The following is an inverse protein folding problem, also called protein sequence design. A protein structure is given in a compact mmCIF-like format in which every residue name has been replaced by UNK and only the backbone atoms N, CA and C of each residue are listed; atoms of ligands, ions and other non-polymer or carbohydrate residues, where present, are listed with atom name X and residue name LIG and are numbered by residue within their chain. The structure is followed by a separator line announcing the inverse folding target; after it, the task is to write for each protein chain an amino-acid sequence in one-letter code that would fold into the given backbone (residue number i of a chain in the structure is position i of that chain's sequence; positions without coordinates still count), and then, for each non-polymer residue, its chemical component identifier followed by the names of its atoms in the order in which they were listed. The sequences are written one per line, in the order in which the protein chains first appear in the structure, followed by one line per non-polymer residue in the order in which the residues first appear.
data_IF_824572355286
#
_entry.id   IF_824572355286
#
_cell.length_a   1.000
_cell.length_b   1.000
_cell.length_c   1.000
_cell.angle_alpha   90.00
_cell.angle_beta   90.00
_cell.angle_gamma   90.00
#
_symmetry.space_group_name_H-M   'P 1'
#
loop_
_entity.id
_entity.type
_entity.pdbx_description
1 polymer ?
#
# COMPACT_ATOMS: atom_id res chain seq x y z
N UNK A 1 -6.50 -10.62 -13.84
CA UNK A 1 -6.05 -10.87 -12.40
C UNK A 1 -6.62 -10.31 -11.42
N UNK A 2 -7.36 -11.10 -10.18
CA UNK A 2 -7.39 -10.31 -9.12
C UNK A 2 -7.61 -8.99 -8.43
N UNK A 3 -8.34 -8.10 -8.13
CA UNK A 3 -7.76 -7.02 -7.65
C UNK A 3 -6.86 -7.31 -6.53
N UNK A 4 -6.44 -6.66 -6.27
CA UNK A 4 -5.12 -6.65 -5.03
C UNK A 4 -5.62 -5.32 -3.83
N UNK A 5 -5.66 -5.47 -2.81
CA UNK A 5 -5.73 -4.66 -1.86
C UNK A 5 -4.94 -4.83 -0.20
N UNK A 6 -4.01 -3.92 -0.37
CA UNK A 6 -3.01 -3.65 0.80
C UNK A 6 -3.10 -2.44 1.47
N UNK A 7 -3.46 -2.70 3.10
CA UNK A 7 -3.17 -1.98 4.13
C UNK A 7 -1.56 -1.03 3.96
N UNK A 8 -1.93 -0.03 4.24
CA UNK A 8 -0.66 1.12 4.15
C UNK A 8 -0.74 1.92 5.74
N UNK A 9 0.77 1.37 6.25
CA UNK A 9 0.63 1.69 7.78
C UNK A 9 1.87 2.74 7.58
N UNK A 10 1.73 3.85 8.78
CA UNK A 10 3.08 4.29 8.92
C UNK A 10 3.43 4.36 10.47
N UNK A 11 4.57 4.32 10.38
CA UNK A 11 5.29 4.42 12.26
C UNK A 11 4.09 5.30 12.80
N UNK A 12 4.66 5.22 14.00
CA UNK A 12 4.06 5.79 14.87
C UNK A 12 2.02 5.92 14.56
N UNK A 13 1.93 4.82 14.14
CA UNK A 13 0.30 4.79 14.19
C UNK A 13 0.02 3.03 14.34
N UNK A 14 -1.25 2.97 14.86
CA UNK A 14 -1.39 1.72 15.11
C UNK A 14 -2.73 1.09 14.46
N UNK A 15 -3.39 1.86 13.78
CA UNK A 15 -4.07 1.53 12.68
C UNK A 15 -3.25 2.06 11.53
N UNK A 16 -4.14 1.07 10.40
CA UNK A 16 -3.77 1.45 8.81
C UNK A 16 -3.73 2.60 8.35
N UNK A 17 -3.38 3.49 8.06
CA UNK A 17 -3.36 5.00 7.31
C UNK A 17 -3.94 5.55 6.15
N UNK A 18 -4.24 4.18 5.35
CA UNK A 18 -5.26 3.92 4.18
C UNK A 18 -4.86 2.87 3.30
N UNK A 19 -5.79 2.80 2.38
CA UNK A 19 -5.79 1.51 1.67
C UNK A 19 -5.05 1.63 0.26
N UNK A 20 -4.11 1.01 -0.11
CA UNK A 20 -3.66 0.95 -1.76
C UNK A 20 -4.04 -0.54 -2.71
N UNK A 21 -4.74 -0.08 -3.46
CA UNK A 21 -5.73 -0.98 -4.20
C UNK A 21 -4.99 -1.02 -5.80
N UNK A 22 -4.85 -2.13 -6.60
CA UNK A 22 -4.79 -2.54 -7.69
C UNK A 22 -5.73 -2.84 -8.18
N UNK A 23 -6.56 -2.93 -9.36
CA UNK A 23 -7.25 -3.18 -10.10
C UNK A 23 -7.03 -4.74 -11.47
N UNK A 24 -8.11 -5.08 -12.21
CA UNK A 24 -7.76 -6.35 -12.65
C UNK A 24 -7.19 -5.67 -14.26
N UNK A 25 -7.25 -4.59 -14.08
CA UNK A 25 -6.66 -4.10 -15.47
C UNK A 25 -4.85 -3.31 -14.90
N UNK A 26 -4.45 -3.25 -13.47
CA UNK A 26 -3.41 -3.09 -13.37
C UNK A 26 -3.13 -1.40 -13.15
N UNK A 27 -4.64 -0.58 -13.09
CA UNK A 27 -4.55 0.77 -12.40
C UNK A 27 -4.48 0.61 -10.81
N UNK A 28 -4.10 1.85 -10.40
CA UNK A 28 -3.67 1.73 -9.25
C UNK A 28 -4.80 3.12 -8.32
N UNK A 29 -4.74 3.05 -7.23
CA UNK A 29 -5.93 3.77 -6.36
C UNK A 29 -5.39 3.79 -4.91
N UNK A 30 -5.19 4.96 -4.27
CA UNK A 30 -4.77 5.24 -2.93
C UNK A 30 -6.23 5.84 -2.21
N UNK A 31 -6.44 5.93 -1.20
CA UNK A 31 -7.49 6.64 -0.22
C UNK A 31 -6.85 6.24 1.44
N UNK A 32 -7.08 7.69 1.60
CA UNK A 32 -6.59 7.10 3.49
C UNK A 32 -8.17 6.87 3.85
N UNK A 33 -7.64 6.47 5.23
CA UNK A 33 -9.26 5.82 6.12
C UNK A 33 -9.84 6.71 6.90
N UNK A 34 -10.72 7.02 7.05
CA UNK A 34 -11.53 7.76 7.33
C UNK A 34 -11.17 8.31 8.92
N UNK A 35 -10.77 6.82 9.45
CA UNK A 35 -10.44 6.63 10.97
C UNK A 35 -9.08 7.37 11.28
N UNK A 36 -8.31 7.55 10.09
CA UNK A 36 -7.21 8.26 10.02
C UNK A 36 -7.40 9.42 9.78
N UNK A 37 -7.96 10.14 8.90
CA UNK A 37 -8.53 11.60 8.53
C UNK A 37 -8.71 12.04 9.31
N UNK A 38 -9.47 11.56 10.92
CA UNK A 38 -10.22 12.12 11.78
C UNK A 38 -8.94 12.30 12.77
N UNK A 39 -7.84 11.62 12.91
CA UNK A 39 -7.24 12.06 13.49
C UNK A 39 -6.56 13.43 13.84
N UNK A 40 -6.38 13.93 15.13
CA UNK A 40 -6.21 15.38 14.77
C UNK A 40 -4.26 15.49 14.73
N UNK A 41 -3.65 14.32 14.89
CA UNK A 41 -2.31 14.19 14.69
C UNK A 41 -1.82 13.64 13.39
N UNK A 42 -2.94 13.21 12.31
CA UNK A 42 -2.52 12.67 11.54
C UNK A 42 -1.71 13.56 10.16
N UNK A 43 -1.06 12.61 9.99
CA UNK A 43 0.31 13.51 8.79
C UNK A 43 -0.04 13.01 7.55
N UNK A 44 0.23 13.69 6.18
CA UNK A 44 0.65 13.37 4.93
C UNK A 44 1.41 12.60 4.64
N UNK A 45 1.19 10.97 3.76
CA UNK A 45 2.53 10.54 3.48
C UNK A 45 3.19 11.13 2.55
N UNK A 46 2.97 11.93 1.87
CA UNK A 46 3.99 12.70 1.01
C UNK A 46 3.13 14.62 0.81
N UNK A 47 3.23 15.45 0.46
CA UNK A 47 3.25 16.56 0.06
C UNK A 47 2.32 16.57 -1.44
N UNK A 48 2.56 15.09 -2.21
CA UNK A 48 1.77 15.01 -3.72
C UNK A 48 0.04 14.30 -3.03
N UNK A 49 0.45 13.39 -1.92
CA UNK A 49 -0.87 13.05 -0.93
C UNK A 49 -1.50 13.33 0.10
N UNK A 50 -2.05 14.68 -0.03
CA UNK A 50 -2.54 15.28 1.20
C UNK A 50 -3.88 14.58 1.21
N UNK A 51 -3.66 14.98 2.96
CA UNK A 51 -4.80 14.26 3.91
C UNK A 51 -6.38 15.21 3.35
N UNK A 52 -6.87 14.43 2.52
CA UNK A 52 -8.20 14.49 1.77
C UNK A 52 -8.97 12.79 1.58
N UNK A 53 -10.11 13.48 1.81
CA UNK A 53 -11.43 11.90 1.79
C UNK A 53 -10.94 11.29 0.48
N UNK A 54 -10.94 11.64 -0.44
CA UNK A 54 -10.97 11.70 -1.81
C UNK A 54 -10.05 10.85 -2.50
N UNK A 55 -9.72 9.27 -2.89
CA UNK A 55 -9.40 8.74 -3.13
C UNK A 55 -8.17 9.29 -4.16
N UNK A 56 -7.16 9.26 -4.34
CA UNK A 56 -5.89 9.58 -5.36
C UNK A 56 -5.57 8.22 -6.51
N UNK A 57 -6.03 8.76 -7.43
CA UNK A 57 -6.17 8.25 -8.71
C UNK A 57 -4.77 7.89 -9.25
N UNK A 58 -4.70 6.58 -10.22
CA UNK A 58 -3.79 6.02 -10.47
C UNK A 58 -1.94 6.68 -10.82
N UNK A 59 -2.64 7.85 -11.66
CA UNK A 59 -1.19 8.93 -11.60
C UNK A 59 -0.19 9.35 -10.76
N UNK A 60 -1.74 9.61 -9.39
CA UNK A 60 -0.71 10.20 -7.91
C UNK A 60 -0.32 9.11 -7.40
N UNK A 61 -1.32 8.29 -7.05
CA UNK A 61 -0.69 7.18 -6.16
C UNK A 61 0.95 6.38 -6.73
N UNK A 62 0.99 6.35 -8.05
CA UNK A 62 1.69 5.23 -8.65
C UNK A 62 3.22 6.34 -8.52
N UNK A 63 2.96 7.51 -8.85
CA UNK A 63 4.33 8.39 -9.09
C UNK A 63 5.16 8.25 -7.69
N UNK A 64 3.82 8.27 -6.53
CA UNK A 64 4.19 8.12 -5.04
C UNK A 64 5.14 6.63 -5.03
N UNK A 65 4.23 5.50 -5.70
CA UNK A 65 4.35 4.27 -4.98
C UNK A 65 5.54 3.93 -5.30
N UNK A 66 5.93 4.75 -6.54
CA UNK A 66 6.97 3.70 -7.45
C UNK A 66 8.12 4.44 -7.07
N UNK A 67 8.45 5.69 -6.54
CA UNK A 67 9.00 6.47 -6.30
C UNK A 67 9.82 6.03 -4.61
N UNK A 68 9.10 5.26 -4.05
CA UNK A 68 9.53 4.46 -2.65
C UNK A 68 9.94 2.83 -3.06
N UNK A 69 9.39 2.56 -3.83
CA UNK A 69 10.03 1.37 -5.14
C UNK A 69 11.19 1.14 -5.58
N UNK A 70 11.47 2.90 -6.38
CA UNK A 70 13.26 2.85 -6.45
C UNK A 70 14.11 3.25 -5.83
N UNK A 71 13.72 3.48 -4.51
CA UNK A 71 14.75 3.92 -3.85
C UNK A 71 15.01 2.44 -2.64
N UNK A 72 14.51 1.55 -3.10
CA UNK A 72 14.95 0.52 -2.51
C UNK A 72 14.44 -0.85 -3.28
N UNK A 73 15.93 -1.29 -4.13
CA UNK A 73 15.90 -2.06 -5.40
C UNK A 73 15.20 -3.79 -4.79
N UNK A 74 14.54 -3.70 -3.98
CA UNK A 74 13.36 -4.80 -4.07
C UNK A 74 12.25 -5.09 -3.87
N UNK A 75 11.37 -5.24 -4.84
CA UNK A 75 9.98 -5.58 -4.82
C UNK A 75 9.44 -5.55 -3.77
N UNK A 76 10.23 -6.68 -3.12
CA UNK A 76 9.64 -8.16 -3.05
C UNK A 76 9.98 -7.49 -1.12
N UNK A 77 10.78 -6.75 -0.81
CA UNK A 77 11.64 -6.25 0.48
C UNK A 77 10.28 -4.84 0.60
N UNK A 78 9.97 -4.32 -0.40
CA UNK A 78 9.13 -3.00 -0.13
C UNK A 78 7.28 -3.91 0.32
N UNK A 79 6.93 -4.71 -0.48
CA UNK A 79 5.78 -5.25 -0.45
C UNK A 79 5.51 -5.78 1.38
N UNK A 80 6.68 -6.90 1.45
CA UNK A 80 6.99 -7.44 2.52
C UNK A 80 6.90 -6.07 4.36
N UNK A 81 7.44 -5.28 3.74
CA UNK A 81 7.53 -4.38 4.80
C UNK A 81 6.14 -2.81 5.22
N UNK A 82 5.46 -2.83 3.89
CA UNK A 82 4.23 -1.84 3.42
C UNK A 82 3.42 -3.05 4.62
N UNK A 83 3.51 -4.34 5.01
CA UNK A 83 2.60 -5.05 5.11
C UNK A 83 2.81 -5.94 7.08
N UNK A 84 4.02 -5.72 6.92
CA UNK A 84 4.67 -6.55 8.24
C UNK A 84 3.83 -5.62 9.48
N UNK A 85 3.42 -4.61 10.09
CA UNK A 85 2.90 -4.05 11.07
C UNK A 85 1.84 -4.11 11.76
N UNK A 86 1.20 -5.27 10.96
CA UNK A 86 -0.49 -5.88 11.44
C UNK A 86 0.15 -6.97 12.99
N UNK A 87 -0.75 -7.47 13.33
CA UNK A 87 -0.44 -8.64 14.66
C UNK A 87 -0.54 -9.82 14.01
N UNK A 88 0.32 -10.52 14.42
CA UNK A 88 1.20 -11.76 13.72
C UNK A 88 0.98 -12.68 13.36
N UNK A 89 -1.18 -12.50 13.66
CA UNK A 89 -2.05 -13.76 12.87
C UNK A 89 -2.38 -13.49 11.93
N UNK A 90 -2.36 -12.54 11.09
CA UNK A 90 -2.68 -12.20 9.69
C UNK A 90 -1.43 -12.55 8.66
N UNK A 91 -0.16 -12.37 9.41
CA UNK A 91 1.19 -12.72 8.71
C UNK A 91 1.32 -14.29 7.55
N UNK A 92 0.27 -15.26 7.98
CA UNK A 92 0.36 -16.29 7.03
C UNK A 92 -0.28 -16.10 5.75
N UNK A 93 -1.91 -15.78 6.03
CA UNK A 93 -2.76 -15.43 5.06
C UNK A 93 -2.31 -14.92 3.93
N UNK A 94 -1.23 -13.04 4.14
CA UNK A 94 -1.10 -12.18 3.29
C UNK A 94 0.35 -12.57 2.58
N UNK A 95 1.03 -13.56 3.17
CA UNK A 95 2.60 -14.07 2.62
C UNK A 95 2.21 -14.61 1.33
N UNK A 96 0.99 -16.09 1.40
CA UNK A 96 0.36 -16.79 0.64
C UNK A 96 0.14 -16.18 -0.58
N UNK A 97 -0.82 -14.71 -0.37
CA UNK A 97 -1.19 -14.00 -1.71
C UNK A 97 0.38 -13.49 -2.36
N UNK A 98 1.46 -13.27 -1.35
CA UNK A 98 2.30 -12.25 -1.90
C UNK A 98 3.17 -13.34 -3.03
N UNK A 99 3.51 -14.56 -1.97
CA UNK A 99 4.55 -15.57 -2.89
C UNK A 99 3.90 -15.98 -4.25
N UNK A 100 2.18 -16.08 -4.46
CA UNK A 100 1.80 -16.32 -6.15
C UNK A 100 2.07 -15.03 -6.62
N UNK A 101 2.10 -13.83 -6.32
CA UNK A 101 2.44 -12.75 -7.07
C UNK A 101 3.77 -12.71 -7.64
N UNK A 102 5.05 -13.31 -6.82
CA UNK A 102 6.14 -13.02 -6.92
C UNK A 102 6.60 -13.95 -7.86
N UNK A 103 6.13 -15.09 -7.85
CA UNK A 103 6.26 -16.37 -9.24
C UNK A 103 5.94 -15.71 -10.66
N UNK A 104 4.77 -15.47 -10.88
CA UNK A 104 4.25 -15.03 -11.98
C UNK A 104 4.63 -13.77 -12.86
N UNK A 105 5.57 -13.34 -12.09
CA UNK A 105 6.22 -11.51 -12.60
C UNK A 105 7.52 -12.07 -13.31
N UNK A 106 8.19 -13.24 -13.56
CA UNK A 106 9.70 -13.63 -13.91
C UNK A 106 9.34 -14.61 -14.94
N UNK A 107 8.14 -15.23 -14.98
CA UNK A 107 8.04 -16.15 -16.47
C UNK A 107 7.17 -15.88 -17.78
N UNK A 108 7.94 -14.97 -18.13
CA UNK A 108 7.27 -13.97 -19.01
C UNK A 108 8.20 -13.14 -19.79
#
# INVERSE_FOLDING_TARGET
MDPLALDVRLDGFDDPVGVFVRDERGAVAFGYNRNYLAKSDAIPLSLSLPLVGAPYPDVAARAFFDNLLQERDDLVGFARRVILAGPADQTKAQLERISAIGTKLWQG
#
